data_IF_168695618503
#
_entry.id   IF_168695618503
#
_cell.length_a   1.000
_cell.length_b   1.000
_cell.length_c   1.000
_cell.angle_alpha   90.00
_cell.angle_beta   90.00
_cell.angle_gamma   90.00
#
_symmetry.space_group_name_H-M   'P 1'
#
loop_
_entity.id
_entity.type
_entity.pdbx_description
1 polymer ?
#
# COMPACT_ATOMS: atom_id res chain seq x y z
N UNK A 1 -20.44 3.30 -16.25
CA UNK A 1 -18.99 2.73 -15.37
C UNK A 1 -18.20 3.72 -14.92
N UNK A 2 -17.68 3.44 -13.52
CA UNK A 2 -16.71 3.92 -13.37
C UNK A 2 -15.35 2.81 -13.42
N UNK A 3 -14.37 3.65 -14.01
CA UNK A 3 -13.45 3.01 -14.31
C UNK A 3 -12.12 2.80 -13.81
N UNK A 4 -11.21 2.11 -13.67
CA UNK A 4 -10.15 1.66 -13.14
C UNK A 4 -10.16 2.79 -11.62
N UNK A 5 -10.43 1.76 -10.08
CA UNK A 5 -9.67 1.90 -9.36
C UNK A 5 -8.13 2.28 -9.27
N UNK A 6 -7.56 3.41 -8.71
CA UNK A 6 -6.18 3.63 -9.02
C UNK A 6 -5.58 3.68 -7.60
N UNK A 7 -6.20 4.28 -6.61
CA UNK A 7 -6.43 4.77 -5.44
C UNK A 7 -7.33 4.67 -4.30
N UNK A 8 -6.77 3.56 -3.11
CA UNK A 8 -7.67 2.89 -2.16
C UNK A 8 -6.84 3.52 -0.72
N UNK A 9 -8.07 3.52 0.21
CA UNK A 9 -7.62 3.76 1.53
C UNK A 9 -8.75 2.53 2.50
N UNK A 10 -8.02 2.31 3.16
CA UNK A 10 -8.65 1.16 4.27
C UNK A 10 -8.69 1.16 5.67
N UNK A 11 -9.42 2.26 6.44
CA UNK A 11 -9.19 2.20 7.65
C UNK A 11 -10.23 1.03 8.44
N UNK A 12 -9.43 -0.01 9.24
CA UNK A 12 -9.98 -0.88 9.95
C UNK A 12 -9.58 -0.79 11.44
N UNK A 13 -11.03 -1.09 12.15
CA UNK A 13 -11.08 -0.93 13.52
C UNK A 13 -10.22 -2.20 13.89
N UNK A 14 -9.18 -2.24 14.93
CA UNK A 14 -8.38 -3.47 15.43
C UNK A 14 -7.48 -4.16 14.34
N UNK A 15 -7.36 -3.52 13.20
CA UNK A 15 -6.21 -4.00 12.42
C UNK A 15 -5.45 -5.38 12.79
N UNK A 16 -5.03 -5.22 13.89
CA UNK A 16 -3.82 -6.12 14.08
C UNK A 16 -4.60 -7.15 15.56
N UNK A 17 -5.74 -6.72 15.43
CA UNK A 17 -6.58 -7.69 16.52
C UNK A 17 -6.78 -9.11 16.37
N UNK A 18 -6.91 -10.30 17.18
CA UNK A 18 -6.86 -11.26 16.60
C UNK A 18 -8.57 -11.87 17.11
N UNK A 19 -9.16 -12.38 15.94
CA UNK A 19 -10.52 -12.72 16.05
C UNK A 19 -10.89 -14.02 15.61
N UNK A 20 -10.80 -15.06 16.16
CA UNK A 20 -11.33 -16.51 15.90
C UNK A 20 -9.75 -16.95 15.19
N UNK A 21 -9.11 -16.75 15.70
CA UNK A 21 -7.24 -17.09 15.73
C UNK A 21 -7.10 -16.79 13.75
N UNK A 22 -7.73 -15.96 12.99
CA UNK A 22 -6.98 -14.65 12.41
C UNK A 22 -6.81 -13.52 12.48
N UNK A 23 -5.72 -12.47 12.69
CA UNK A 23 -5.87 -11.22 12.11
C UNK A 23 -6.94 -10.46 11.72
N UNK A 24 -7.47 -9.44 11.86
CA UNK A 24 -9.04 -8.84 11.61
C UNK A 24 -8.10 -8.28 9.83
N UNK A 25 -6.91 -8.16 9.79
CA UNK A 25 -6.31 -7.65 8.27
C UNK A 25 -5.70 -8.31 7.69
N UNK A 26 -5.98 -9.98 8.08
CA UNK A 26 -6.00 -11.25 6.73
C UNK A 26 -7.21 -11.48 6.76
N UNK A 27 -8.04 -11.28 7.43
CA UNK A 27 -9.88 -11.89 7.14
C UNK A 27 -10.74 -10.64 6.46
N UNK A 28 -9.92 -8.78 6.36
CA UNK A 28 -10.37 -8.12 5.56
C UNK A 28 -9.56 -8.56 3.87
N UNK A 29 -7.78 -8.99 4.01
CA UNK A 29 -7.65 -9.48 2.82
C UNK A 29 -8.13 -10.42 2.13
N UNK A 30 -8.57 -11.55 3.00
CA UNK A 30 -9.28 -12.98 2.26
C UNK A 30 -10.80 -12.20 1.59
N UNK A 31 -11.59 -11.79 2.41
CA UNK A 31 -12.76 -10.65 1.18
C UNK A 31 -12.38 -10.09 0.30
N UNK A 32 -11.38 -9.15 0.50
CA UNK A 32 -10.75 -8.54 -0.41
C UNK A 32 -10.16 -9.39 -1.55
N UNK A 33 -9.44 -10.26 -1.37
CA UNK A 33 -9.36 -11.26 -2.50
C UNK A 33 -10.14 -11.58 -3.34
N UNK A 34 -11.75 -12.19 -2.64
CA UNK A 34 -12.23 -12.91 -3.29
C UNK A 34 -13.05 -11.93 -4.20
N UNK A 35 -13.17 -10.61 -3.85
CA UNK A 35 -13.71 -9.02 -4.81
C UNK A 35 -13.00 -8.90 -5.77
N UNK A 36 -11.57 -9.29 -5.75
CA UNK A 36 -10.53 -8.42 -6.99
C UNK A 36 -10.22 -9.72 -7.73
N UNK A 37 -10.50 -11.15 -7.56
CA UNK A 37 -10.87 -12.34 -8.17
C UNK A 37 -12.07 -12.05 -9.69
N UNK A 38 -13.30 -11.35 -9.05
CA UNK A 38 -13.92 -11.41 -9.87
C UNK A 38 -14.08 -10.49 -11.48
N UNK A 39 -13.22 -9.92 -11.51
CA UNK A 39 -12.92 -8.59 -12.40
C UNK A 39 -11.17 -9.00 -12.88
N UNK A 40 -10.94 -8.45 -14.08
CA UNK A 40 -9.79 -8.38 -14.55
C UNK A 40 -9.26 -6.83 -14.70
N UNK A 41 -8.46 -7.13 -13.76
CA UNK A 41 -7.84 -5.61 -13.57
C UNK A 41 -6.63 -5.44 -14.56
N UNK A 42 -6.89 -5.11 -15.46
CA UNK A 42 -5.41 -5.04 -17.00
C UNK A 42 -4.69 -3.74 -16.22
N UNK A 43 -5.00 -3.02 -15.39
CA UNK A 43 -4.11 -1.99 -14.77
C UNK A 43 -3.39 -2.03 -13.50
N UNK A 44 -3.41 -3.45 -13.27
CA UNK A 44 -3.19 -4.18 -12.26
C UNK A 44 -4.03 -3.68 -11.01
N UNK A 45 -3.33 -4.00 -9.58
CA UNK A 45 -4.32 -3.64 -8.55
C UNK A 45 -4.14 -1.96 -7.84
N UNK A 46 -5.35 -1.52 -7.45
CA UNK A 46 -5.01 -0.15 -7.22
C UNK A 46 -3.87 0.05 -6.33
N UNK A 47 -3.16 1.81 -5.68
CA UNK A 47 -2.48 1.52 -4.99
C UNK A 47 -3.45 1.77 -3.84
N UNK A 48 -2.70 1.35 -2.42
CA UNK A 48 -3.40 1.03 -1.30
C UNK A 48 -2.66 1.47 -0.03
N UNK A 49 -3.88 1.71 1.12
CA UNK A 49 -2.90 1.92 2.46
C UNK A 49 -4.50 1.11 3.22
N UNK A 50 -3.59 0.08 4.09
CA UNK A 50 -4.59 -0.47 4.80
C UNK A 50 -3.70 0.18 6.40
N UNK A 51 -5.09 0.93 7.65
CA UNK A 51 -4.88 1.51 8.92
C UNK A 51 -5.68 1.09 9.84
N UNK A 52 -5.16 0.83 11.22
CA UNK A 52 -5.42 0.73 11.98
C UNK A 52 -6.75 1.96 11.99
N UNK A 53 -7.69 2.16 13.04
CA UNK A 53 -8.59 2.63 13.79
C UNK A 53 -9.05 3.15 14.69
N UNK A 54 -9.24 3.75 15.65
CA UNK A 54 -9.65 3.45 16.34
C UNK A 54 -11.07 2.91 17.20
N UNK A 55 -11.96 3.69 16.16
CA UNK A 55 -13.48 3.07 15.65
C UNK A 55 -14.08 3.79 14.68
N UNK A 56 -15.17 2.80 14.27
CA UNK A 56 -15.99 2.54 13.42
C UNK A 56 -15.70 1.65 12.14
N UNK A 57 -15.71 0.44 12.59
CA UNK A 57 -15.55 -1.00 11.70
C UNK A 57 -14.22 -0.88 10.64
N UNK A 58 -15.10 -0.71 9.78
CA UNK A 58 -14.31 -0.71 8.34
C UNK A 58 -14.98 0.45 7.07
N UNK A 59 -14.22 1.15 6.96
CA UNK A 59 -13.89 2.31 5.90
C UNK A 59 -13.52 2.47 4.94
N UNK A 60 -13.79 2.70 3.80
CA UNK A 60 -12.97 2.10 2.16
C UNK A 60 -13.57 3.45 1.94
N UNK A 61 -12.32 4.12 1.37
CA UNK A 61 -12.75 5.32 0.16
C UNK A 61 -11.70 4.87 -0.93
N UNK A 62 -12.06 5.55 -1.82
CA UNK A 62 -11.09 5.26 -3.21
C UNK A 62 -11.39 6.51 -4.08
N UNK A 63 -10.22 6.61 -5.17
CA UNK A 63 -10.02 6.98 -6.14
C UNK A 63 -10.75 6.19 -7.47
N UNK A 64 -11.18 6.69 -8.21
CA UNK A 64 -11.73 5.73 -9.84
C UNK A 64 -11.24 7.28 -11.18
N UNK A 65 -10.61 6.75 -11.78
CA UNK A 65 -10.76 7.46 -13.05
C UNK A 65 -11.17 6.34 -14.61
N UNK A 66 -11.92 7.65 -14.96
CA UNK A 66 -12.21 6.55 -16.78
C UNK A 66 -11.91 7.57 -17.80
N UNK A 67 -11.93 7.51 -18.90
CA UNK A 67 -11.15 7.80 -20.14
C UNK A 67 -9.74 7.51 -20.70
N UNK A 68 -9.17 8.25 -21.44
CA UNK A 68 -8.36 7.49 -21.89
C UNK A 68 -6.78 8.06 -21.26
N UNK A 69 -6.65 7.71 -20.03
CA UNK A 69 -5.49 7.74 -19.10
C UNK A 69 -4.72 6.86 -19.21
N UNK A 70 -3.35 6.81 -19.16
CA UNK A 70 -2.37 6.13 -19.28
C UNK A 70 -2.28 5.49 -17.59
N UNK A 71 -2.22 4.59 -17.29
CA UNK A 71 -2.38 4.07 -15.83
C UNK A 71 -1.21 2.56 -16.20
N UNK A 72 0.01 3.11 -15.11
CA UNK A 72 0.99 2.18 -15.25
C UNK A 72 1.32 1.59 -13.33
N UNK A 73 1.26 0.45 -13.35
CA UNK A 73 1.29 -0.01 -11.68
C UNK A 73 3.36 0.64 -11.42
N UNK A 74 3.82 0.66 -10.32
CA UNK A 74 5.03 0.90 -9.96
C UNK A 74 5.23 -0.52 -8.95
N UNK A 75 6.70 -1.21 -9.09
CA UNK A 75 7.14 -2.11 -8.52
C UNK A 75 8.38 -1.55 -7.70
N UNK A 76 8.61 -1.77 -6.38
CA UNK A 76 9.84 -1.69 -5.85
C UNK A 76 10.62 -3.04 -5.20
N UNK A 77 11.94 -3.41 -6.20
CA UNK A 77 12.34 -4.36 -5.52
C UNK A 77 13.22 -4.43 -4.43
N UNK A 78 13.22 -3.35 -3.76
CA UNK A 78 13.19 -3.45 -2.25
C UNK A 78 12.41 -4.50 -1.71
N UNK A 79 11.27 -3.86 -1.60
CA UNK A 79 10.21 -5.15 -1.50
C UNK A 79 9.07 -5.61 -2.15
N UNK A 80 8.97 -6.84 -1.20
CA UNK A 80 8.41 -7.67 -2.35
C UNK A 80 6.79 -7.35 -2.56
N UNK A 81 6.30 -7.51 -3.98
CA UNK A 81 4.74 -7.29 -4.23
C UNK A 81 3.88 -7.86 -3.18
N UNK A 82 3.32 -6.78 -3.05
CA UNK A 82 2.18 -7.63 -1.84
C UNK A 82 0.91 -8.29 -2.21
N UNK A 83 0.54 -8.63 -3.27
CA UNK A 83 0.14 -9.50 -4.00
C UNK A 83 0.63 -10.98 -3.95
N UNK A 84 2.00 -11.11 -3.94
CA UNK A 84 2.51 -12.39 -3.90
C UNK A 84 3.63 -12.58 -2.22
N UNK A 85 3.07 -12.22 -1.38
CA UNK A 85 3.62 -12.40 -0.14
C UNK A 85 3.32 -14.15 -0.09
N UNK A 86 4.45 -14.15 0.40
CA UNK A 86 4.10 -15.49 1.61
C UNK A 86 3.10 -15.47 2.25
N UNK A 87 2.91 -17.45 2.83
CA UNK A 87 1.59 -17.38 3.98
C UNK A 87 2.58 -16.94 5.37
N UNK A 88 3.76 -16.34 5.52
CA UNK A 88 4.62 -16.15 6.61
C UNK A 88 4.19 -14.79 7.21
N UNK A 89 3.71 -13.98 6.12
CA UNK A 89 3.01 -12.17 6.42
C UNK A 89 1.79 -12.53 7.08
N UNK A 90 1.21 -12.83 7.78
CA UNK A 90 0.15 -12.12 8.45
C UNK A 90 -0.42 -13.22 9.11
N UNK A 91 -1.27 -13.64 10.69
CA UNK A 91 -1.45 -14.35 11.10
C UNK A 91 -3.22 -14.84 10.67
N UNK A 92 -2.93 -16.26 10.00
CA UNK A 92 -4.20 -17.24 9.91
C UNK A 92 -4.26 -18.51 10.32
N UNK A 93 -5.09 -18.63 10.98
CA UNK A 93 -5.17 -20.36 11.66
C UNK A 93 -6.18 -21.08 11.11
N UNK A 94 -6.76 -20.47 10.02
CA UNK A 94 -7.69 -21.29 9.36
C UNK A 94 -7.12 -22.62 8.58
N UNK A 95 -7.31 -23.79 9.00
CA UNK A 95 -6.48 -24.71 7.85
C UNK A 95 -6.78 -25.27 6.78
N UNK A 96 -8.35 -24.74 6.53
CA UNK A 96 -9.41 -25.16 5.37
C UNK A 96 -9.07 -24.09 4.50
N UNK A 97 -8.90 -22.60 4.41
CA UNK A 97 -9.06 -21.51 3.46
C UNK A 97 -7.69 -20.88 3.08
N UNK A 98 -7.29 -20.75 1.64
CA UNK A 98 -6.54 -20.63 0.77
C UNK A 98 -6.66 -18.76 1.29
N UNK A 99 -5.47 -18.52 2.10
CA UNK A 99 -4.59 -17.25 2.52
C UNK A 99 -4.82 -16.47 1.68
N UNK A 100 -5.37 -15.45 1.94
CA UNK A 100 -5.40 -14.23 0.68
C UNK A 100 -4.47 -13.47 1.25
N UNK A 101 -3.53 -13.11 0.18
CA UNK A 101 -2.47 -11.74 -0.41
C UNK A 101 -3.39 -10.61 0.19
N UNK A 102 -2.28 -9.12 0.66
CA UNK A 102 -3.17 -8.41 -0.04
C UNK A 102 -2.73 -7.51 -1.08
N UNK A 103 -4.27 -7.48 -1.86
CA UNK A 103 -4.07 -6.88 -3.08
C UNK A 103 -4.10 -5.23 -3.53
N UNK A 104 -2.65 -5.22 -3.50
CA UNK A 104 -2.61 -3.68 -4.06
C UNK A 104 -0.89 -3.73 -4.67
N UNK A 105 -0.87 -2.42 -5.95
CA UNK A 105 0.89 -2.29 -6.30
C UNK A 105 1.31 -1.49 -5.00
N UNK A 106 2.84 -1.01 -5.35
CA UNK A 106 3.34 -0.42 -4.38
C UNK A 106 3.29 1.00 -4.65
N UNK A 107 2.80 0.94 -5.72
CA UNK A 107 2.25 2.73 -6.18
C UNK A 107 1.96 2.55 -7.71
N UNK A 108 0.90 3.93 -8.07
CA UNK A 108 0.53 3.97 -9.65
C UNK A 108 0.85 5.37 -10.66
N UNK A 109 1.39 5.18 -11.35
CA UNK A 109 1.07 6.70 -12.07
C UNK A 109 -0.19 6.69 -12.90
N UNK A 110 -0.28 7.59 -13.10
CA UNK A 110 -1.62 8.32 -13.87
C UNK A 110 -0.46 9.29 -15.38
N UNK A 111 -1.25 9.16 -16.10
CA UNK A 111 -0.30 9.98 -17.18
C UNK A 111 -1.91 10.46 -18.22
N UNK A 112 -1.74 11.79 -18.40
CA UNK A 112 -2.86 12.26 -19.24
C UNK A 112 -1.48 13.13 -20.50
N UNK A 113 -1.87 13.92 -21.30
CA UNK A 113 -1.55 14.77 -22.16
C UNK A 113 -0.54 16.22 -21.73
N UNK A 114 -0.66 16.04 -20.14
CA UNK A 114 -0.62 17.44 -19.62
C UNK A 114 0.35 17.43 -18.30
N UNK A 115 -0.13 15.76 -17.66
CA UNK A 115 0.35 16.04 -16.52
C UNK A 115 0.19 14.21 -15.91
N UNK A 116 1.56 14.13 -15.16
CA UNK A 116 1.42 12.95 -14.51
C UNK A 116 1.05 13.25 -12.71
N UNK A 117 0.34 12.19 -12.44
CA UNK A 117 0.27 12.01 -10.94
C UNK A 117 0.76 10.68 -10.41
N UNK A 118 1.46 10.43 -9.17
CA UNK A 118 1.54 9.38 -8.72
C UNK A 118 1.05 9.17 -7.49
N UNK A 119 0.42 8.26 -7.47
CA UNK A 119 -0.21 7.32 -5.87
C UNK A 119 1.23 6.56 -5.79
N UNK A 120 1.03 6.85 -4.63
CA UNK A 120 1.55 6.07 -3.49
C UNK A 120 1.44 5.11 -2.48
N UNK A 121 1.57 3.62 -2.35
CA UNK A 121 0.82 2.92 -1.46
C UNK A 121 0.99 3.32 0.13
N UNK A 122 0.39 3.02 0.70
CA UNK A 122 0.96 2.91 2.69
C UNK A 122 2.32 2.25 2.92
N UNK A 123 3.08 2.49 2.96
CA UNK A 123 4.14 1.84 3.02
C UNK A 123 5.16 2.09 4.76
N UNK A 124 6.30 1.37 5.16
CA UNK A 124 6.72 1.14 6.36
C UNK A 124 8.19 0.62 6.41
N UNK A 125 8.70 0.60 7.19
CA UNK A 125 10.23 0.16 7.08
C UNK A 125 10.17 -1.36 6.81
N UNK A 126 9.86 -1.88 5.91
CA UNK A 126 9.83 -3.14 5.20
C UNK A 126 10.77 -3.34 4.18
N UNK A 127 11.87 -4.75 4.26
CA UNK A 127 12.74 -4.96 3.30
C UNK A 127 12.22 -6.15 2.80
N UNK A 128 12.14 -6.46 1.53
CA UNK A 128 11.06 -7.75 1.14
C UNK A 128 9.90 -7.97 1.52
N UNK A 129 9.48 -8.78 2.95
CA UNK A 129 8.60 -8.75 3.33
C UNK A 129 8.56 -8.35 4.67
N UNK A 130 9.83 -8.04 5.23
CA UNK A 130 10.16 -8.84 6.35
C UNK A 130 9.91 -7.09 7.20
N UNK A 131 8.68 -7.10 8.19
CA UNK A 131 9.09 -5.55 8.83
C UNK A 131 10.45 -5.40 9.78
N UNK A 132 11.48 -4.20 9.51
CA UNK A 132 12.21 -4.14 10.22
C UNK A 132 12.05 -3.49 11.33
N UNK A 133 12.18 -4.21 12.86
CA UNK A 133 11.29 -3.75 13.82
C UNK A 133 12.75 -3.33 14.93
N UNK A 134 12.89 -2.43 14.57
CA UNK A 134 14.29 -2.06 15.83
C UNK A 134 13.82 -1.03 17.25
N UNK A 135 12.38 -0.78 17.20
CA UNK A 135 11.35 -0.17 18.14
C UNK A 135 11.87 1.29 17.93
N UNK A 136 13.40 1.66 17.51
CA UNK A 136 13.35 2.98 16.67
C UNK A 136 12.95 3.23 15.72
N UNK A 137 11.23 5.16 15.99
CA UNK A 137 10.68 5.67 14.98
C UNK A 137 11.27 6.01 14.01
N UNK A 138 12.49 6.73 14.51
CA UNK A 138 13.14 8.02 13.44
C UNK A 138 13.87 6.68 12.43
N UNK A 139 14.47 5.67 12.30
CA UNK A 139 15.49 4.98 11.71
C UNK A 139 14.08 4.00 11.01
N UNK A 140 13.05 3.71 11.50
CA UNK A 140 11.55 3.56 11.02
C UNK A 140 11.32 4.32 9.60
N UNK A 141 11.39 5.36 10.25
CA UNK A 141 11.20 6.84 9.19
C UNK A 141 11.96 6.95 7.95
N UNK A 142 13.32 6.77 8.41
CA UNK A 142 14.43 6.62 7.74
C UNK A 142 14.16 5.78 6.10
N UNK A 143 13.83 4.28 7.06
CA UNK A 143 13.98 3.20 5.78
C UNK A 143 12.30 3.40 5.07
N UNK A 144 11.47 3.87 5.63
CA UNK A 144 9.88 4.37 4.69
C UNK A 144 10.43 5.24 3.90
N UNK A 145 11.08 6.61 4.03
CA UNK A 145 11.44 7.61 3.26
C UNK A 145 12.16 6.79 1.67
N UNK A 146 13.16 6.34 2.44
CA UNK A 146 14.27 5.42 1.08
C UNK A 146 13.31 4.39 0.32
N UNK A 147 12.85 3.72 1.23
CA UNK A 147 11.47 2.89 0.01
C UNK A 147 10.45 3.50 -0.83
N UNK A 148 10.24 4.94 -0.55
CA UNK A 148 9.55 5.86 -1.31
C UNK A 148 10.72 6.46 -2.57
N UNK A 149 11.45 6.61 -1.99
CA UNK A 149 12.26 7.41 -2.82
C UNK A 149 12.67 6.39 -3.70
N UNK A 150 12.88 5.30 -3.39
CA UNK A 150 13.98 3.95 -4.46
C UNK A 150 12.44 3.82 -5.02
N UNK A 151 10.91 4.00 -4.96
CA UNK A 151 9.99 3.68 -6.14
C UNK A 151 9.50 4.57 -7.04
N UNK A 152 10.27 5.75 -6.55
CA UNK A 152 9.83 6.66 -7.83
C UNK A 152 10.94 7.39 -8.33
N UNK A 153 11.95 6.57 -8.05
CA UNK A 153 13.55 6.78 -8.63
C UNK A 153 13.96 7.93 -8.47
N UNK A 154 14.27 8.55 -7.35
CA UNK A 154 14.91 9.36 -6.59
C UNK A 154 16.41 8.66 -6.48
N UNK A 155 17.07 7.94 -6.30
CA UNK A 155 18.33 7.37 -6.03
C UNK A 155 19.35 8.25 -6.45
N UNK A 156 19.91 9.03 -5.75
CA UNK A 156 21.43 9.29 -6.61
C UNK A 156 22.34 8.61 -7.72
N UNK A 157 21.62 9.38 -8.83
CA UNK A 157 22.45 8.88 -10.13
C UNK A 157 21.64 7.66 -10.89
N UNK A 158 20.31 7.54 -10.69
CA UNK A 158 19.50 6.56 -11.78
C UNK A 158 18.32 7.51 -11.74
N UNK A 159 17.89 8.46 -12.86
CA UNK A 159 16.88 9.08 -13.40
C UNK A 159 16.13 7.42 -13.80
N UNK A 160 15.27 7.05 -13.07
CA UNK A 160 14.05 6.42 -13.48
C UNK A 160 12.87 6.91 -14.14
N UNK A 161 12.42 8.07 -14.27
CA UNK A 161 11.40 8.49 -14.19
C UNK A 161 11.67 9.77 -15.31
N UNK A 162 10.83 10.12 -16.31
CA UNK A 162 11.24 11.37 -17.16
C UNK A 162 11.38 12.50 -16.02
N UNK A 163 11.94 13.62 -17.09
CA UNK A 163 12.09 14.59 -16.01
C UNK A 163 11.73 15.17 -15.22
N UNK A 164 10.44 14.97 -15.04
CA UNK A 164 9.74 15.84 -14.09
C UNK A 164 9.82 15.82 -12.37
N UNK A 165 10.72 16.32 -12.28
CA UNK A 165 11.05 16.55 -10.56
C UNK A 165 9.52 16.94 -10.01
N UNK A 166 9.20 15.49 -9.34
CA UNK A 166 8.03 15.42 -8.91
C UNK A 166 7.46 16.28 -8.03
N UNK A 167 6.73 17.03 -8.06
CA UNK A 167 6.12 17.82 -6.77
C UNK A 167 5.79 17.15 -5.69
N UNK A 168 5.60 16.80 -4.52
CA UNK A 168 4.90 16.05 -3.22
C UNK A 168 3.89 16.88 -3.11
N UNK A 169 2.87 16.67 -3.41
CA UNK A 169 1.54 16.81 -3.15
C UNK A 169 0.91 17.09 -2.12
N UNK A 170 0.97 15.49 -1.41
CA UNK A 170 0.47 15.32 -0.20
C UNK A 170 1.28 14.32 0.80
N UNK A 171 1.92 14.18 1.46
CA UNK A 171 2.19 13.34 2.59
C UNK A 171 1.39 13.35 3.71
N UNK A 172 0.92 11.63 4.11
CA UNK A 172 0.14 11.27 5.52
C UNK A 172 1.03 10.44 5.75
N UNK A 173 1.56 10.63 7.05
CA UNK A 173 1.73 10.17 8.19
C UNK A 173 1.09 9.70 9.39
N UNK A 174 1.43 8.41 9.24
CA UNK A 174 0.87 7.50 10.59
C UNK A 174 1.17 6.68 11.65
N UNK A 175 1.08 7.08 12.94
CA UNK A 175 1.97 6.75 14.16
C UNK A 175 1.15 6.23 14.93
N UNK A 176 1.62 5.69 15.52
CA UNK A 176 1.07 4.48 16.47
C UNK A 176 0.71 5.34 17.82
N UNK A 177 1.52 6.17 18.21
CA UNK A 177 1.92 6.92 19.11
C UNK A 177 2.39 8.47 19.01
N UNK A 178 0.97 9.13 20.01
CA UNK A 178 1.13 10.63 19.29
C UNK A 178 2.34 11.36 19.92
N UNK A 179 3.52 10.89 20.67
CA UNK A 179 4.33 11.51 21.00
C UNK A 179 5.66 10.94 20.36
N UNK A 180 5.41 9.94 19.06
CA UNK A 180 6.44 10.34 18.21
C UNK A 180 6.04 11.03 16.97
N UNK A 181 5.03 11.89 16.98
CA UNK A 181 4.92 13.04 15.87
C UNK A 181 5.68 14.21 15.72
N UNK A 182 6.70 14.68 17.28
CA UNK A 182 7.91 15.75 17.37
C UNK A 182 8.90 14.87 16.68
N UNK A 183 9.37 13.60 16.67
CA UNK A 183 10.34 13.19 15.91
C UNK A 183 10.54 12.86 14.49
N UNK A 184 9.16 12.38 13.64
CA UNK A 184 9.05 12.16 12.38
C UNK A 184 8.85 13.73 11.76
#
# INVERSE_FOLDING_TARGET
NFGDIVRQWNYLEGITDIAHGNQCYQDFNDVRSQFYATSEWQSGYPAATGIGAQHGGIQIDFNAVSGKIGIIPLDNDWQRAAHVYSDEVLISHRPDTEKGTPKFERGKSLSDHQQEVIYISGTAAIRGEESMVTGDVLWQTEITLENIQHLIGLEEGKEKLPEHSGKLELLRVYLKNEKDAQIV
#
